data_IF_797466755713
#
_entry.id   IF_797466755713
#
_cell.length_a   1.000
_cell.length_b   1.000
_cell.length_c   1.000
_cell.angle_alpha   90.00
_cell.angle_beta   90.00
_cell.angle_gamma   90.00
#
_symmetry.space_group_name_H-M   'P 1'
#
loop_
_entity.id
_entity.type
_entity.pdbx_description
1 polymer ?
#
# COMPACT_ATOMS: atom_id res chain seq x y z
N UNK A 1 -12.53 16.65 2.71
CA UNK A 1 -12.60 16.83 1.10
C UNK A 1 -12.02 16.03 0.12
N UNK A 2 -12.90 15.49 -0.49
CA UNK A 2 -11.79 14.61 -1.44
C UNK A 2 -11.60 15.16 -2.71
N UNK A 3 -10.62 15.22 -3.49
CA UNK A 3 -9.85 15.89 -4.62
C UNK A 3 -10.06 14.72 -5.71
N UNK A 4 -11.05 14.99 -6.89
CA UNK A 4 -10.74 13.94 -8.01
C UNK A 4 -10.17 14.41 -9.26
N UNK A 5 -8.84 14.37 -9.74
CA UNK A 5 -8.33 14.69 -10.92
C UNK A 5 -8.29 14.09 -12.01
N UNK A 6 -9.16 13.85 -13.68
CA UNK A 6 -8.69 13.50 -14.74
C UNK A 6 -7.63 14.16 -15.66
N UNK A 7 -6.64 13.15 -15.86
CA UNK A 7 -5.88 13.37 -16.24
C UNK A 7 -4.33 12.83 -15.99
N UNK A 8 -3.13 13.06 -16.77
CA UNK A 8 -1.90 12.20 -16.67
C UNK A 8 -1.51 13.00 -14.69
N UNK A 9 -0.80 11.54 -14.71
CA UNK A 9 -0.68 11.65 -13.18
C UNK A 9 0.98 12.47 -13.01
N UNK A 10 1.36 12.37 -13.68
CA UNK A 10 3.04 13.03 -13.87
C UNK A 10 2.86 14.32 -13.68
N UNK A 11 1.60 14.98 -15.02
CA UNK A 11 1.22 16.31 -14.85
C UNK A 11 1.14 16.74 -13.80
N UNK A 12 -0.31 16.04 -12.79
CA UNK A 12 -0.96 16.42 -12.54
C UNK A 12 -0.67 16.77 -10.66
N UNK A 13 0.41 15.33 -10.33
CA UNK A 13 0.91 15.61 -9.23
C UNK A 13 1.75 17.02 -9.09
N UNK A 14 2.33 17.31 -10.26
CA UNK A 14 2.78 18.51 -10.33
C UNK A 14 2.07 20.11 -9.28
N UNK A 15 0.91 20.16 -9.30
CA UNK A 15 -0.44 20.49 -8.82
C UNK A 15 -0.33 20.51 -7.20
N UNK A 16 0.09 19.08 -6.77
CA UNK A 16 -0.16 18.79 -5.63
C UNK A 16 1.30 19.26 -4.48
N UNK A 17 0.62 20.12 -3.38
CA UNK A 17 1.65 20.98 -2.48
C UNK A 17 2.76 19.61 -1.97
N UNK A 18 3.91 20.61 -1.66
CA UNK A 18 4.46 19.31 -1.03
C UNK A 18 4.36 18.94 0.53
N UNK A 19 4.95 17.97 0.87
CA UNK A 19 5.01 17.57 2.47
C UNK A 19 2.78 17.27 3.01
N UNK A 20 2.18 17.43 1.82
CA UNK A 20 0.61 17.58 1.83
C UNK A 20 -0.11 16.02 2.28
N UNK A 21 0.73 15.34 1.78
CA UNK A 21 -0.14 13.61 1.46
C UNK A 21 0.45 12.90 2.77
N UNK A 22 0.07 12.60 3.79
CA UNK A 22 0.26 11.07 4.79
C UNK A 22 0.68 9.75 4.36
N UNK A 23 -0.44 9.72 3.26
CA UNK A 23 -0.07 8.32 2.74
C UNK A 23 -0.30 8.42 1.15
N UNK A 24 0.82 7.32 0.25
CA UNK A 24 0.40 7.36 -1.27
C UNK A 24 -0.01 5.92 -1.07
N UNK A 25 -1.14 5.49 -1.18
CA UNK A 25 -1.32 3.98 -1.34
C UNK A 25 -1.96 3.85 -2.76
N UNK A 26 -1.39 3.08 -3.73
CA UNK A 26 -1.72 2.63 -5.56
C UNK A 26 -1.26 1.76 -5.78
N UNK A 27 -1.79 1.32 -6.82
CA UNK A 27 -2.08 0.30 -7.56
C UNK A 27 -1.23 0.72 -9.19
N UNK A 28 -0.14 1.25 -9.19
CA UNK A 28 0.67 1.53 -10.98
C UNK A 28 0.54 0.53 -11.80
N UNK A 29 0.80 0.53 -12.81
CA UNK A 29 0.60 0.05 -14.27
C UNK A 29 1.78 -0.59 -14.10
N UNK A 30 1.49 -2.30 -14.42
CA UNK A 30 2.49 -2.96 -14.52
C UNK A 30 3.94 -3.11 -15.17
N UNK A 31 3.07 -3.13 -16.70
CA UNK A 31 3.46 -3.26 -18.34
C UNK A 31 3.63 -4.92 -18.17
N UNK A 32 2.43 -5.75 -17.64
CA UNK A 32 2.58 -7.25 -17.86
C UNK A 32 1.08 -7.57 -18.27
N UNK A 33 0.45 -6.70 -19.11
CA UNK A 33 -1.00 -6.86 -19.47
C UNK A 33 -1.09 -6.23 -21.05
N UNK A 34 -2.00 -6.85 -21.95
CA UNK A 34 -2.28 -6.35 -23.38
C UNK A 34 -2.74 -4.97 -23.33
N UNK A 35 -3.14 -4.35 -22.10
CA UNK A 35 -4.46 -3.46 -21.56
C UNK A 35 -4.15 -2.00 -21.98
N UNK A 36 -4.07 -1.48 -22.90
CA UNK A 36 -3.21 0.29 -23.51
C UNK A 36 -3.24 0.89 -22.39
N UNK A 37 -3.80 1.43 -21.14
CA UNK A 37 -3.13 2.10 -19.73
C UNK A 37 -2.14 1.02 -18.92
N UNK A 38 -1.87 0.11 -19.58
CA UNK A 38 -0.98 -0.91 -18.36
C UNK A 38 0.42 -0.56 -19.17
N UNK A 39 0.63 0.55 -19.25
CA UNK A 39 2.24 1.12 -19.62
C UNK A 39 2.98 1.54 -18.50
N UNK A 40 4.35 0.98 -18.47
CA UNK A 40 5.03 1.63 -16.92
C UNK A 40 5.35 3.27 -17.14
N UNK A 41 4.58 3.67 -15.74
CA UNK A 41 5.03 4.91 -16.10
C UNK A 41 6.98 5.04 -15.54
N UNK A 42 7.13 6.71 -15.59
CA UNK A 42 8.90 7.15 -15.88
C UNK A 42 8.85 7.13 -14.05
N UNK A 43 9.64 6.09 -14.06
CA UNK A 43 9.85 5.82 -12.21
C UNK A 43 10.76 6.72 -11.51
N UNK A 44 11.57 7.96 -12.51
CA UNK A 44 12.40 8.64 -12.22
C UNK A 44 11.48 9.84 -12.13
N UNK A 45 10.46 10.39 -12.51
CA UNK A 45 9.79 10.84 -12.75
C UNK A 45 8.71 10.96 -11.59
N UNK A 46 8.17 9.99 -11.81
CA UNK A 46 7.10 9.13 -10.51
C UNK A 46 7.98 9.59 -8.87
N UNK A 47 9.64 9.31 -8.96
CA UNK A 47 10.00 8.88 -7.60
C UNK A 47 9.92 10.65 -7.14
N UNK A 48 10.25 11.50 -8.35
CA UNK A 48 10.63 13.02 -7.77
C UNK A 48 9.12 13.78 -7.32
N UNK A 49 8.09 13.39 -7.72
CA UNK A 49 6.86 13.59 -7.15
C UNK A 49 6.50 13.26 -6.34
N UNK A 50 6.62 11.77 -5.88
CA UNK A 50 6.35 10.76 -4.38
C UNK A 50 6.76 11.27 -4.02
N UNK A 51 8.33 11.62 -3.77
CA UNK A 51 9.05 12.02 -2.64
C UNK A 51 8.76 13.38 -1.94
N UNK A 52 8.45 14.35 -2.98
CA UNK A 52 7.76 15.62 -2.32
C UNK A 52 6.82 15.73 -1.96
N UNK A 53 5.74 15.12 -2.39
CA UNK A 53 4.16 15.12 -1.97
C UNK A 53 4.16 13.99 -0.43
N UNK A 54 5.16 13.32 -0.31
CA UNK A 54 4.54 12.35 1.07
C UNK A 54 5.55 13.01 1.92
N UNK A 55 4.59 13.41 3.19
CA UNK A 55 5.25 13.88 4.66
C UNK A 55 6.67 12.73 4.89
N UNK A 56 7.66 13.39 6.04
CA UNK A 56 9.13 12.93 6.52
C UNK A 56 8.43 11.61 6.85
N UNK A 57 7.74 11.03 7.60
CA UNK A 57 6.83 9.99 7.99
C UNK A 57 6.09 9.59 7.21
N UNK A 58 5.61 9.31 6.32
CA UNK A 58 4.87 9.33 5.34
C UNK A 58 4.96 7.80 4.68
N UNK A 59 3.55 6.88 4.44
CA UNK A 59 4.63 5.34 3.99
C UNK A 59 3.87 5.33 2.29
N UNK A 60 4.23 5.10 1.57
CA UNK A 60 4.24 4.59 0.11
C UNK A 60 4.22 3.50 0.09
N UNK A 61 3.06 2.93 -0.22
CA UNK A 61 2.35 1.56 -0.43
C UNK A 61 2.11 1.57 -1.82
N UNK A 62 2.86 0.62 -3.04
CA UNK A 62 2.92 0.18 -4.15
C UNK A 62 2.68 -1.55 -4.32
N UNK A 63 0.90 -1.66 -4.92
CA UNK A 63 1.06 -3.38 -5.40
C UNK A 63 1.92 -3.22 -6.63
N UNK A 64 2.35 -4.71 -6.75
CA UNK A 64 3.57 -4.91 -7.59
C UNK A 64 3.20 -6.13 -8.46
N UNK A 65 3.87 -6.96 -9.07
CA UNK A 65 3.69 -8.05 -9.56
C UNK A 65 4.93 -8.34 -10.47
N UNK A 66 6.00 -9.68 -10.15
CA UNK A 66 7.16 -9.87 -10.47
C UNK A 66 7.06 -9.85 -12.26
N UNK A 67 8.07 -9.38 -13.27
CA UNK A 67 8.97 -8.68 -12.85
C UNK A 67 9.05 -7.02 -12.07
N UNK A 68 8.08 -6.51 -12.23
CA UNK A 68 7.52 -5.09 -12.16
C UNK A 68 8.11 -4.75 -10.51
N UNK A 69 7.88 -5.63 -9.37
CA UNK A 69 8.25 -5.68 -8.36
C UNK A 69 9.71 -5.09 -8.44
N UNK A 70 10.50 -6.17 -9.27
CA UNK A 70 12.22 -6.38 -9.06
C UNK A 70 12.57 -4.57 -9.36
N UNK A 71 11.98 -4.55 -10.41
CA UNK A 71 12.38 -3.23 -11.01
C UNK A 71 12.20 -2.11 -10.37
N UNK A 72 10.50 -2.03 -9.66
CA UNK A 72 10.38 -1.04 -8.58
C UNK A 72 10.91 -0.91 -7.43
N UNK A 73 11.81 -1.86 -7.39
CA UNK A 73 12.08 -1.58 -5.15
C UNK A 73 14.09 -1.36 -6.16
N UNK A 74 14.01 -1.71 -7.20
CA UNK A 74 15.74 -0.97 -7.23
C UNK A 74 15.81 0.30 -7.93
N UNK A 75 13.96 0.55 -7.97
CA UNK A 75 14.51 2.26 -8.35
C UNK A 75 14.38 3.25 -7.27
N UNK A 76 14.24 2.66 -5.92
CA UNK A 76 14.49 3.67 -4.86
C UNK A 76 14.60 2.78 -3.94
N UNK A 77 16.04 2.13 -3.92
CA UNK A 77 16.32 1.26 -2.16
C UNK A 77 16.55 2.12 -0.68
N UNK A 78 16.54 3.33 -1.41
CA UNK A 78 17.22 4.35 0.19
C UNK A 78 15.63 4.53 0.61
N UNK A 79 14.66 4.00 0.07
CA UNK A 79 13.50 4.45 0.75
C UNK A 79 12.62 3.05 0.84
N UNK A 80 13.17 1.92 0.55
CA UNK A 80 12.72 0.86 0.35
C UNK A 80 12.80 0.22 2.16
N UNK A 81 11.61 -0.30 2.20
CA UNK A 81 11.62 -1.18 4.05
C UNK A 81 11.41 -2.25 3.83
N UNK A 82 10.18 -2.68 3.26
CA UNK A 82 9.88 -4.25 3.21
C UNK A 82 8.70 -4.36 1.77
N UNK A 83 8.40 -5.56 2.16
CA UNK A 83 7.42 -6.23 1.05
C UNK A 83 6.27 -6.68 1.86
N UNK A 84 5.33 -7.04 1.67
CA UNK A 84 3.35 -7.44 2.21
C UNK A 84 3.82 -8.53 1.04
N UNK A 85 2.72 -9.43 0.97
CA UNK A 85 2.52 -10.57 0.28
C UNK A 85 1.09 -10.34 0.37
N UNK A 86 -0.18 -9.91 -0.73
CA UNK A 86 -1.15 -10.41 -0.66
C UNK A 86 -1.50 -11.74 -1.44
N UNK A 87 -2.14 -13.08 -0.54
CA UNK A 87 -2.86 -14.13 -1.12
C UNK A 87 -3.46 -14.22 -1.54
N UNK A 88 -3.88 -14.26 -2.40
CA UNK A 88 -5.06 -14.26 -3.62
C UNK A 88 -5.78 -15.48 -3.06
N UNK A 89 -7.62 -15.24 -3.09
CA UNK A 89 -8.16 -16.61 -3.36
C UNK A 89 -8.26 -17.41 -4.33
N UNK A 90 -8.26 -16.93 -5.46
CA UNK A 90 -7.83 -17.89 -6.90
C UNK A 90 -6.56 -17.28 -7.64
N UNK A 91 -5.89 -18.71 -8.03
CA UNK A 91 -5.19 -18.43 -8.91
C UNK A 91 -5.03 -18.55 -9.73
N UNK A 92 -3.88 -17.82 -10.50
CA UNK A 92 -4.16 -16.95 -12.14
C UNK A 92 -2.50 -17.43 -12.81
N UNK A 93 -3.25 -17.74 -14.71
CA UNK A 93 -2.12 -18.33 -15.18
C UNK A 93 -2.09 -19.45 -15.54
N UNK A 94 -3.58 -20.35 -15.93
CA UNK A 94 -3.81 -21.62 -15.63
C UNK A 94 -3.38 -22.30 -17.30
N UNK A 95 -3.35 -21.28 -18.19
CA UNK A 95 -2.67 -21.77 -19.34
C UNK A 95 -1.41 -22.11 -19.59
N UNK A 96 -0.34 -21.65 -18.69
CA UNK A 96 1.32 -21.91 -18.09
C UNK A 96 1.14 -23.14 -17.30
N UNK A 97 0.06 -23.85 -17.07
CA UNK A 97 0.56 -24.75 -15.70
C UNK A 97 1.49 -25.74 -16.48
N UNK A 98 1.84 -26.33 -17.20
CA UNK A 98 2.94 -27.61 -17.83
C UNK A 98 3.90 -26.69 -17.99
N UNK A 99 4.62 -25.43 -17.69
CA UNK A 99 5.83 -24.63 -17.93
C UNK A 99 5.82 -23.74 -16.23
N UNK A 100 5.07 -24.07 -15.94
CA UNK A 100 5.12 -22.52 -14.14
C UNK A 100 4.05 -22.80 -13.24
N UNK A 101 4.48 -22.70 -12.25
CA UNK A 101 3.42 -22.96 -10.96
C UNK A 101 2.54 -21.83 -11.54
N UNK A 102 0.94 -21.98 -10.70
CA UNK A 102 0.40 -20.75 -10.79
C UNK A 102 0.47 -19.67 -10.25
N UNK A 103 0.17 -18.05 -10.49
CA UNK A 103 0.49 -16.99 -9.78
C UNK A 103 -0.61 -17.00 -8.60
N UNK A 104 -0.54 -16.69 -7.60
CA UNK A 104 -1.40 -16.69 -6.08
C UNK A 104 -1.41 -15.83 -5.29
N UNK A 105 -0.26 -15.00 -5.54
CA UNK A 105 -0.36 -13.77 -4.65
C UNK A 105 -0.04 -12.18 -6.33
N UNK A 106 0.31 -11.47 -5.27
CA UNK A 106 1.09 -9.96 -5.31
C UNK A 106 1.67 -9.75 -4.30
N UNK A 107 2.74 -8.83 -4.75
CA UNK A 107 3.48 -7.97 -3.82
C UNK A 107 3.13 -6.62 -3.50
N UNK A 108 2.92 -6.01 -1.96
CA UNK A 108 2.95 -4.83 -2.25
C UNK A 108 3.83 -3.89 -1.26
N UNK A 109 4.95 -3.18 -1.87
CA UNK A 109 6.32 -2.57 -1.87
C UNK A 109 6.05 -1.21 -0.49
N UNK A 110 6.37 -1.29 0.33
CA UNK A 110 6.52 -0.40 1.27
C UNK A 110 7.57 0.31 1.06
N UNK A 111 7.79 1.82 0.83
CA UNK A 111 8.79 2.55 0.43
C UNK A 111 8.63 3.95 1.71
N UNK A 112 9.38 4.54 2.74
CA UNK A 112 9.24 6.09 3.42
C UNK A 112 10.81 6.54 4.01
N UNK A 113 10.75 7.83 3.68
CA UNK A 113 11.71 8.28 4.59
C UNK A 113 11.86 7.92 5.85
N UNK A 114 11.02 7.95 6.72
CA UNK A 114 10.47 7.07 8.01
C UNK A 114 11.90 5.75 7.94
N UNK A 115 12.26 5.62 9.27
CA UNK A 115 12.61 4.32 9.96
C UNK A 115 11.23 3.24 10.32
N UNK A 116 11.64 1.72 9.98
CA UNK A 116 10.82 0.54 10.25
C UNK A 116 11.52 0.21 11.27
N UNK A 117 12.48 0.44 11.85
CA UNK A 117 13.37 -0.16 13.07
C UNK A 117 12.93 0.27 15.07
N UNK A 118 13.53 -0.48 15.56
CA UNK A 118 13.43 0.63 17.01
C UNK A 118 14.34 0.84 17.34
N UNK A 119 14.27 2.16 18.02
CA UNK A 119 14.96 3.09 18.10
C UNK A 119 15.09 4.51 16.92
N UNK A 120 14.04 4.14 15.75
CA UNK A 120 14.27 5.21 14.58
C UNK A 120 13.67 6.42 15.56
N UNK A 121 14.89 7.55 14.79
CA UNK A 121 14.44 8.89 15.10
C UNK A 121 13.29 9.52 14.58
N UNK A 122 13.36 8.95 13.53
CA UNK A 122 11.96 9.20 12.69
C UNK A 122 11.31 8.12 12.25
N UNK A 123 10.57 7.29 13.21
CA UNK A 123 9.68 6.31 13.09
C UNK A 123 8.61 6.54 11.63
N UNK A 124 7.89 5.95 10.60
CA UNK A 124 7.49 5.52 9.67
C UNK A 124 6.39 5.31 10.72
N UNK A 125 4.64 6.12 10.13
CA UNK A 125 3.42 5.80 10.40
C UNK A 125 3.76 4.82 10.13
N UNK A 126 3.14 3.53 11.23
CA UNK A 126 2.03 2.42 11.44
C UNK A 126 1.65 2.17 12.41
N UNK A 127 0.62 1.75 12.20
CA UNK A 127 -0.65 1.00 13.21
C UNK A 127 -0.94 -0.72 13.19
N UNK A 128 -0.88 -1.10 14.47
CA UNK A 128 -0.86 -2.48 13.76
C UNK A 128 -2.29 -3.02 14.22
N UNK A 129 -2.64 -3.12 12.57
CA UNK A 129 -4.28 -3.93 12.55
C UNK A 129 -4.14 -5.50 13.32
N UNK A 130 -5.54 -5.67 13.95
CA UNK A 130 -5.89 -6.85 14.05
C UNK A 130 -5.36 -7.26 15.90
N UNK A 131 -4.53 -6.48 16.72
CA UNK A 131 -4.34 -7.06 18.01
C UNK A 131 -5.34 -7.27 18.86
N UNK A 132 -5.21 -8.23 19.54
CA UNK A 132 -5.95 -8.67 20.54
C UNK A 132 -5.10 -8.19 21.94
N UNK A 133 -6.24 -8.14 23.15
CA UNK A 133 -5.22 -7.84 24.22
C UNK A 133 -5.42 -9.10 24.71
N UNK A 134 -4.48 -9.97 25.42
CA UNK A 134 -4.51 -10.20 26.58
C UNK A 134 -4.83 -10.99 27.59
N UNK A 135 -5.68 -11.38 28.24
CA UNK A 135 -6.40 -12.07 29.21
C UNK A 135 -5.56 -11.98 30.47
N UNK A 136 -4.26 -12.04 30.46
CA UNK A 136 -3.20 -12.58 31.24
C UNK A 136 -1.81 -11.82 30.48
N UNK A 137 -1.36 -10.88 31.04
CA UNK A 137 -0.32 -10.43 30.05
C UNK A 137 0.94 -11.31 30.20
N UNK A 138 1.77 -11.30 29.61
CA UNK A 138 2.85 -12.73 29.54
C UNK A 138 4.34 -11.60 29.45
N UNK A 139 5.09 -12.31 30.58
CA UNK A 139 6.08 -11.36 30.97
C UNK A 139 7.45 -12.05 29.53
N UNK A 140 7.99 -11.06 28.65
CA UNK A 140 9.00 -11.39 27.93
C UNK A 140 9.97 -12.01 28.56
N UNK A 141 10.64 -13.35 28.15
CA UNK A 141 11.62 -14.30 29.00
C UNK A 141 13.19 -13.72 27.95
N UNK A 142 14.25 -12.80 28.36
CA UNK A 142 15.41 -12.23 27.81
C UNK A 142 15.58 -13.98 26.83
N UNK A 143 15.26 -14.93 26.82
CA UNK A 143 16.23 -16.44 25.67
C UNK A 143 15.46 -15.96 24.39
N UNK A 144 14.23 -15.46 24.26
CA UNK A 144 13.67 -15.50 23.32
C UNK A 144 14.03 -14.25 22.47
N UNK A 145 14.96 -13.38 22.61
CA UNK A 145 15.39 -12.77 21.38
C UNK A 145 16.79 -13.17 20.89
N UNK A 146 16.73 -12.98 19.86
CA UNK A 146 17.56 -13.25 18.73
C UNK A 146 18.90 -12.15 18.93
N UNK A 147 20.23 -13.19 19.15
CA UNK A 147 21.15 -12.53 19.09
C UNK A 147 21.53 -11.24 18.52
N UNK A 148 21.07 -11.23 17.19
CA UNK A 148 21.36 -10.36 16.15
C UNK A 148 20.05 -8.91 17.33
N UNK A 149 19.58 -9.02 18.19
CA UNK A 149 18.75 -8.04 18.52
C UNK A 149 18.81 -7.78 19.73
N UNK A 150 19.27 -8.73 21.04
CA UNK A 150 19.96 -8.18 22.06
C UNK A 150 20.55 -7.34 22.58
N UNK A 151 21.43 -6.53 21.60
CA UNK A 151 22.41 -5.45 21.71
C UNK A 151 21.55 -4.43 21.53
N UNK A 152 20.47 -4.32 20.62
CA UNK A 152 19.21 -3.12 20.67
C UNK A 152 18.31 -2.52 21.45
N UNK A 153 17.82 -3.81 21.83
CA UNK A 153 16.36 -3.92 22.50
C UNK A 153 16.64 -4.94 23.90
N UNK A 154 16.33 -3.72 25.06
CA UNK A 154 16.55 -5.20 26.26
C UNK A 154 15.07 -5.16 26.45
N UNK A 155 14.58 -6.34 26.67
CA UNK A 155 13.35 -6.94 26.43
C UNK A 155 12.89 -6.70 28.36
N UNK A 156 12.33 -5.43 28.58
CA UNK A 156 12.13 -5.14 29.97
C UNK A 156 10.65 -4.77 29.57
N UNK A 157 9.24 -5.84 30.40
CA UNK A 157 7.99 -5.99 30.62
C UNK A 157 7.45 -6.77 30.09
N UNK A 158 5.89 -6.70 30.01
CA UNK A 158 5.13 -7.71 29.77
C UNK A 158 4.44 -7.24 28.59
N UNK A 159 4.02 -8.56 27.65
CA UNK A 159 3.51 -8.38 26.85
C UNK A 159 1.74 -8.53 26.91
N UNK A 160 1.28 -7.16 26.30
CA UNK A 160 -0.22 -6.95 26.85
C UNK A 160 -0.75 -7.51 26.02
N UNK A 161 -0.69 -7.42 24.03
CA UNK A 161 -1.49 -7.92 22.93
C UNK A 161 -0.77 -8.96 22.45
N UNK A 162 -1.76 -9.57 21.39
CA UNK A 162 -1.27 -10.83 20.63
C UNK A 162 -2.09 -10.38 19.33
N UNK A 163 -1.79 -11.56 18.72
CA UNK A 163 -2.12 -11.39 16.88
C UNK A 163 -1.37 -10.11 16.18
N UNK A 164 -0.08 -9.82 16.40
CA UNK A 164 0.65 -8.98 15.62
C UNK A 164 0.86 -8.57 13.90
N UNK A 165 0.55 -7.91 13.14
CA UNK A 165 0.39 -8.64 11.56
C UNK A 165 1.97 -9.16 11.07
N UNK A 166 1.43 -10.17 9.81
CA UNK A 166 2.30 -10.53 9.58
C UNK A 166 2.59 -10.27 8.18
N UNK A 167 3.50 -10.58 7.20
CA UNK A 167 3.53 -10.21 5.98
C UNK A 167 2.75 -10.57 4.75
N UNK A 168 2.65 -11.88 5.59
CA UNK A 168 1.21 -12.22 4.06
C UNK A 168 -0.08 -12.26 4.57
N UNK A 169 -1.23 -11.15 3.91
CA UNK A 169 -2.13 -10.84 3.79
C UNK A 169 -2.96 -11.57 3.04
N UNK A 170 -4.11 -12.15 3.61
CA UNK A 170 -5.12 -13.04 3.33
C UNK A 170 -6.68 -11.76 2.59
N UNK A 171 -6.73 -12.03 1.78
CA UNK A 171 -7.96 -11.16 1.63
C UNK A 171 -8.32 -11.51 -0.05
N UNK A 172 -10.00 -11.96 0.02
CA UNK A 172 -10.33 -12.53 -0.91
C UNK A 172 -10.32 -11.76 -2.82
N UNK A 173 -10.11 -12.17 -3.74
CA UNK A 173 -9.91 -11.67 -4.88
C UNK A 173 -11.64 -11.23 -5.30
N UNK A 174 -11.56 -9.95 -5.49
CA UNK A 174 -13.37 -9.42 -6.07
C UNK A 174 -13.61 -10.20 -7.12
N UNK A 175 -15.48 -10.50 -6.92
CA UNK A 175 -15.99 -11.67 -7.50
C UNK A 175 -16.39 -10.68 -9.13
N UNK A 176 -17.34 -9.51 -8.85
CA UNK A 176 -17.93 -9.06 -9.93
C UNK A 176 -16.81 -7.87 -9.83
N UNK A 177 -16.05 -7.38 -11.05
CA UNK A 177 -15.60 -6.51 -10.91
C UNK A 177 -15.90 -4.99 -12.02
N UNK A 178 -15.92 -4.02 -11.53
CA UNK A 178 -15.84 -2.87 -12.69
C UNK A 178 -14.89 -1.90 -13.20
N UNK A 179 -13.41 -2.62 -12.80
CA UNK A 179 -12.20 -2.88 -13.40
C UNK A 179 -11.48 -4.12 -13.67
N UNK A 180 -10.90 -4.53 -14.33
CA UNK A 180 -9.99 -5.67 -14.83
C UNK A 180 -9.45 -6.27 -13.38
N UNK A 181 -8.58 -4.70 -13.10
CA UNK A 181 -7.79 -5.60 -11.89
C UNK A 181 -7.95 -4.66 -10.67
N UNK A 182 -9.73 -4.52 -10.29
CA UNK A 182 -10.22 -3.85 -9.23
C UNK A 182 -9.31 -4.47 -8.16
N UNK A 183 -9.12 -4.09 -7.07
CA UNK A 183 -8.52 -4.88 -5.78
C UNK A 183 -9.46 -4.55 -4.99
N UNK A 184 -9.13 -5.67 -3.87
CA UNK A 184 -10.62 -5.59 -2.87
C UNK A 184 -10.83 -4.46 -1.59
N UNK A 185 -11.33 -4.15 -1.91
CA UNK A 185 -11.98 -2.52 -0.64
C UNK A 185 -11.41 -2.72 0.67
N UNK A 186 -11.43 -4.40 1.26
CA UNK A 186 -11.02 -4.87 2.50
C UNK A 186 -9.08 -4.61 2.48
N UNK A 187 -8.62 -4.77 1.45
CA UNK A 187 -7.11 -5.41 1.46
C UNK A 187 -6.91 -3.59 1.46
N UNK A 188 -7.66 -2.72 0.52
CA UNK A 188 -7.58 -1.28 0.76
C UNK A 188 -7.64 -0.67 1.97
N UNK A 189 -8.34 -1.08 2.83
CA UNK A 189 -8.64 -0.23 4.11
C UNK A 189 -8.06 -0.75 5.16
N UNK A 190 -7.57 -1.80 5.18
CA UNK A 190 -6.54 -2.71 5.94
C UNK A 190 -5.50 -2.00 5.85
N UNK A 191 -4.85 -1.77 4.33
CA UNK A 191 -3.46 -0.46 4.29
C UNK A 191 -3.56 0.61 4.41
N UNK A 192 -4.85 1.55 4.33
CA UNK A 192 -4.68 3.22 5.11
C UNK A 192 -5.36 2.51 6.15
N UNK A 193 -5.62 1.62 7.29
CA UNK A 193 -5.82 1.54 8.47
C UNK A 193 -4.02 1.75 9.10
N UNK A 194 -3.38 0.79 8.68
CA UNK A 194 -2.21 0.37 8.85
C UNK A 194 -1.11 1.84 9.05
N UNK A 195 -1.52 2.36 7.37
CA UNK A 195 -0.86 3.70 7.09
C UNK A 195 -1.25 5.02 7.67
N UNK A 196 -2.03 5.12 8.23
CA UNK A 196 -2.62 6.38 8.53
C UNK A 196 -3.58 6.61 9.84
N UNK A 197 -3.81 7.79 10.04
CA UNK A 197 -5.15 7.95 10.88
C UNK A 197 -6.20 8.42 10.48
N UNK A 198 -7.52 9.03 11.00
CA UNK A 198 -8.36 9.24 11.15
C UNK A 198 -7.78 10.73 10.66
N UNK A 199 -8.88 11.41 9.99
CA UNK A 199 -8.34 12.56 9.02
C UNK A 199 -7.18 12.96 8.06
N UNK A 200 -6.27 12.39 8.37
CA UNK A 200 -4.98 12.03 7.19
C UNK A 200 -5.34 12.22 5.65
N UNK A 201 -4.48 12.51 4.82
CA UNK A 201 -4.62 12.67 3.24
C UNK A 201 -4.10 11.43 3.06
N UNK A 202 -4.54 10.78 1.75
CA UNK A 202 -4.03 9.89 0.68
C UNK A 202 -3.83 9.93 -0.60
N UNK A 203 -2.90 10.21 -1.57
CA UNK A 203 -2.94 9.85 -2.68
C UNK A 203 -2.75 8.36 -3.27
N UNK A 204 -3.88 8.46 -4.07
CA UNK A 204 -3.58 7.42 -5.42
C UNK A 204 -3.80 7.78 -6.45
N UNK A 205 -2.82 7.76 -7.18
CA UNK A 205 -1.64 8.49 -8.76
C UNK A 205 -2.93 7.74 -9.90
N UNK A 206 -3.40 6.66 -9.94
CA UNK A 206 -3.61 5.32 -10.82
C UNK A 206 -5.00 5.09 -10.09
N UNK A 207 -6.18 5.84 -9.77
CA UNK A 207 -6.86 5.31 -8.96
C UNK A 207 -8.31 4.45 -9.45
N UNK A 208 -7.92 4.24 -10.73
CA UNK A 208 -9.18 3.33 -11.65
C UNK A 208 -10.31 3.55 -11.53
N UNK A 209 -11.02 2.41 -11.02
CA UNK A 209 -12.11 2.31 -10.63
C UNK A 209 -12.47 3.10 -8.76
N UNK A 210 -11.44 3.66 -8.34
CA UNK A 210 -11.79 4.28 -7.18
C UNK A 210 -11.98 3.64 -6.04
N UNK A 211 -10.98 2.56 -5.76
CA UNK A 211 -11.25 1.45 -4.60
C UNK A 211 -10.40 2.04 -3.04
N UNK A 212 -9.49 2.85 -3.79
CA UNK A 212 -8.75 3.52 -2.72
C UNK A 212 -9.42 4.46 -2.47
N UNK A 213 -10.28 5.38 -3.16
CA UNK A 213 -10.94 6.39 -2.73
C UNK A 213 -12.42 6.23 -1.88
N UNK A 214 -12.80 5.18 -2.40
CA UNK A 214 -14.16 4.10 -1.39
C UNK A 214 -13.65 3.81 -0.03
N UNK A 215 -12.47 3.17 0.03
CA UNK A 215 -12.00 2.78 1.50
C UNK A 215 -11.34 3.94 2.00
N UNK A 216 -11.20 5.27 1.60
CA UNK A 216 -10.39 6.23 2.49
C UNK A 216 -11.96 6.86 2.61
N UNK A 217 -12.72 6.91 2.31
CA UNK A 217 -14.25 7.64 2.51
C UNK A 217 -14.84 7.05 3.61
N UNK A 218 -14.90 5.60 3.47
CA UNK A 218 -15.24 5.00 4.52
C UNK A 218 -14.74 4.59 6.26
N UNK A 219 -13.27 5.18 5.53
CA UNK A 219 -12.44 4.78 7.15
C UNK A 219 -12.28 6.59 7.45
N UNK A 220 -12.78 7.48 7.27
CA UNK A 220 -12.77 9.14 7.42
C UNK A 220 -11.60 9.71 6.78
N UNK A 221 -10.87 9.29 5.85
CA UNK A 221 -9.61 10.02 5.35
C UNK A 221 -10.09 10.78 4.43
N UNK A 222 -8.82 11.65 4.10
CA UNK A 222 -9.30 12.44 2.84
C UNK A 222 -8.42 12.25 1.73
N UNK A 223 -8.68 12.58 0.35
CA UNK A 223 -8.35 11.19 -0.47
C UNK A 223 -7.99 12.50 -2.27
N UNK A 224 -7.31 12.09 -2.60
CA UNK A 224 -6.74 12.85 -3.80
C UNK A 224 -6.82 11.65 -4.58
N UNK A 225 -7.25 11.60 -5.95
CA UNK A 225 -7.45 10.27 -6.58
C UNK A 225 -7.08 11.30 -8.20
N UNK A 226 -5.91 10.61 -9.00
CA UNK A 226 -5.74 10.84 -10.58
C UNK A 226 -6.15 9.74 -11.33
N UNK A 227 -6.81 9.93 -12.49
CA UNK A 227 -7.39 9.16 -13.34
C UNK A 227 -7.08 9.48 -14.53
N UNK A 228 -6.30 8.89 -15.53
CA UNK A 228 -6.28 9.28 -16.94
C UNK A 228 -7.28 9.16 -18.14
N UNK A 229 -7.96 7.51 -17.69
CA UNK A 229 -9.00 7.51 -18.81
C UNK A 229 -10.37 8.00 -17.76
N UNK A 230 -11.09 8.95 -18.61
CA UNK A 230 -12.24 9.26 -18.56
C UNK A 230 -13.43 8.47 -18.38
N UNK A 231 -13.52 7.81 -18.47
CA UNK A 231 -14.61 6.58 -18.51
C UNK A 231 -13.90 5.96 -17.14
N UNK A 232 -13.34 5.67 -16.50
CA UNK A 232 -12.83 5.00 -15.35
C UNK A 232 -12.24 5.83 -14.58
N UNK A 233 -12.23 7.25 -14.66
CA UNK A 233 -12.53 8.64 -13.96
C UNK A 233 -14.45 8.61 -13.35
N UNK A 234 -14.90 8.69 -14.10
CA UNK A 234 -16.46 8.92 -14.05
C UNK A 234 -16.76 7.84 -12.84
N UNK A 235 -16.26 6.37 -13.63
CA UNK A 235 -17.13 5.00 -12.31
C UNK A 235 -16.59 5.23 -11.09
N UNK A 236 -14.88 5.99 -10.89
CA UNK A 236 -14.44 6.82 -9.97
C UNK A 236 -15.21 7.26 -9.14
N UNK A 237 -15.37 8.30 -9.50
CA UNK A 237 -16.25 9.76 -8.92
C UNK A 237 -17.48 9.14 -8.54
N UNK A 238 -18.42 8.14 -9.39
CA UNK A 238 -19.83 7.93 -8.39
C UNK A 238 -20.50 6.60 -7.90
N UNK A 239 -18.60 5.98 -7.24
CA UNK A 239 -18.11 5.02 -6.48
C UNK A 239 -18.17 5.31 -5.22
N UNK A 240 -17.23 6.36 -5.04
CA UNK A 240 -16.73 7.36 -4.08
C UNK A 240 -17.67 8.38 -3.58
N UNK A 241 -18.66 9.24 -4.19
CA UNK A 241 -19.72 9.95 -4.23
C UNK A 241 -20.77 9.10 -3.50
N UNK A 242 -20.88 7.75 -3.62
CA UNK A 242 -22.10 6.71 -3.22
C UNK A 242 -21.64 5.94 -1.87
N UNK A 243 -20.30 5.80 -1.45
CA UNK A 243 -20.01 5.64 -0.40
C UNK A 243 -20.22 6.33 0.77
#
# INVERSE_FOLDING_TARGET
>A
MNKLINGDCLEEMKNIPDGSCDAIICDPPYGTTACKWDSIIDLELMWEQLKRIIKPNGAIVLTASQPFTTTLVASNMKMFKYCLIWEKSKATGFFHVKYRPQKIHEDIVIFSFGGCAVGSKNPMSYNPCGLLKLNTPKKRNKKSVSATISNIVKPSGFQEKTNYPKSILKFGSVGKTVHPTQKPLELMEYLIKTYTNEGETILDFTMGSGTTGVAAKNLGRRFIGIELDPDYFKIAEDRIDAA
#
